data_IF_147594702132
#
_entry.id   IF_147594702132
#
_cell.length_a   1.000
_cell.length_b   1.000
_cell.length_c   1.000
_cell.angle_alpha   90.00
_cell.angle_beta   90.00
_cell.angle_gamma   90.00
#
_symmetry.space_group_name_H-M   'P 1'
#
loop_
_entity.id
_entity.type
_entity.pdbx_description
1 polymer ?
#
# COMPACT_ATOMS: atom_id res chain seq x y z
N UNK A 1 13.82 36.51 5.66
CA UNK A 1 13.03 35.16 4.77
C UNK A 1 11.92 35.15 4.79
N UNK A 2 11.89 34.25 3.20
CA UNK A 2 10.79 33.58 3.71
C UNK A 2 11.29 32.30 2.60
N UNK A 3 10.94 30.77 2.94
CA UNK A 3 11.04 29.97 2.55
C UNK A 3 9.89 29.30 1.59
N UNK A 4 10.06 28.82 0.30
CA UNK A 4 9.33 28.81 -0.26
C UNK A 4 9.43 27.33 -1.07
N UNK A 5 8.51 26.44 -0.51
CA UNK A 5 8.19 25.03 -0.39
C UNK A 5 7.23 24.63 -2.31
N UNK A 6 8.38 25.05 -3.20
CA UNK A 6 7.43 24.84 -4.22
C UNK A 6 8.38 23.59 -4.52
N UNK A 7 7.57 22.69 -4.45
CA UNK A 7 7.44 21.17 -5.04
C UNK A 7 7.16 21.32 -6.42
N UNK A 8 8.26 21.29 -7.50
CA UNK A 8 8.06 21.43 -9.23
C UNK A 8 7.59 20.13 -9.30
N UNK A 9 6.28 20.17 -9.61
CA UNK A 9 6.08 18.68 -10.00
C UNK A 9 6.06 19.23 -11.91
N UNK A 10 6.97 18.59 -12.39
CA UNK A 10 7.46 19.13 -13.78
C UNK A 10 6.05 18.41 -14.30
N UNK A 11 5.53 19.11 -15.20
CA UNK A 11 4.74 18.49 -15.86
C UNK A 11 5.14 17.68 -17.25
N UNK A 12 4.02 16.64 -16.22
CA UNK A 12 4.25 15.44 -18.03
C UNK A 12 4.17 16.15 -19.07
N UNK A 13 4.83 15.65 -20.49
CA UNK A 13 4.98 16.58 -21.90
C UNK A 13 3.38 16.15 -22.23
N UNK A 14 2.58 17.34 -22.57
CA UNK A 14 1.81 17.47 -23.69
C UNK A 14 1.65 16.58 -24.46
N UNK A 15 1.83 14.87 -25.14
CA UNK A 15 1.99 14.55 -25.87
C UNK A 15 0.67 14.62 -26.61
N UNK A 16 0.82 15.57 -27.88
CA UNK A 16 -0.35 15.71 -29.28
C UNK A 16 0.19 14.82 -29.93
N UNK A 17 -0.74 13.31 -29.88
CA UNK A 17 -0.57 12.70 -30.96
C UNK A 17 -0.92 13.28 -32.28
N UNK A 18 -0.51 13.41 -33.50
CA UNK A 18 -1.04 14.00 -34.63
C UNK A 18 -2.44 12.53 -35.07
N UNK A 19 -2.42 12.19 -34.34
CA UNK A 19 -3.84 11.20 -34.79
C UNK A 19 -4.37 10.45 -33.26
N UNK A 20 -5.57 10.90 -33.21
CA UNK A 20 -6.71 11.15 -31.92
C UNK A 20 -6.23 9.89 -31.04
N UNK A 21 -5.22 8.86 -31.16
CA UNK A 21 -5.19 7.77 -30.56
C UNK A 21 -3.42 7.54 -29.98
N UNK A 22 -3.31 7.73 -28.74
CA UNK A 22 -2.50 7.51 -27.76
C UNK A 22 -2.09 5.58 -27.93
N UNK A 23 -0.92 5.60 -28.81
CA UNK A 23 -0.68 3.90 -28.37
C UNK A 23 -0.01 3.53 -27.32
N UNK A 24 -0.69 2.40 -26.58
CA UNK A 24 -0.01 2.15 -25.38
C UNK A 24 0.59 0.66 -25.46
N UNK A 25 1.67 -0.23 -25.28
CA UNK A 25 1.86 0.75 -23.79
C UNK A 25 3.18 1.97 -23.57
N UNK A 26 3.29 3.39 -23.12
CA UNK A 26 3.92 4.18 -22.65
C UNK A 26 4.80 3.85 -22.54
N UNK A 27 6.46 3.87 -22.44
CA UNK A 27 7.47 3.53 -21.20
C UNK A 27 8.38 4.41 -21.28
N UNK A 28 8.83 5.02 -19.97
CA UNK A 28 9.75 5.98 -19.39
C UNK A 28 10.29 5.62 -18.88
N UNK A 29 11.77 6.02 -18.91
CA UNK A 29 12.67 5.79 -18.08
C UNK A 29 13.77 6.55 -17.45
N UNK A 30 13.88 6.98 -16.31
CA UNK A 30 13.92 8.07 -15.23
C UNK A 30 15.65 7.49 -15.19
N UNK A 31 16.45 8.61 -15.66
CA UNK A 31 18.02 9.00 -15.33
C UNK A 31 18.17 8.25 -14.14
N UNK A 32 17.79 8.88 -12.62
CA UNK A 32 17.60 8.00 -11.27
C UNK A 32 17.52 5.87 -11.67
N UNK A 33 16.94 6.08 -12.88
CA UNK A 33 16.43 4.19 -12.87
C UNK A 33 15.37 4.01 -12.22
N UNK A 34 14.38 4.71 -12.34
CA UNK A 34 13.17 4.09 -12.39
C UNK A 34 12.12 4.30 -13.73
N UNK A 35 11.89 2.62 -14.04
CA UNK A 35 11.30 2.79 -15.11
C UNK A 35 9.65 2.36 -14.65
N UNK A 36 9.03 3.50 -15.69
CA UNK A 36 7.40 3.87 -15.45
C UNK A 36 6.72 3.50 -17.20
N UNK A 37 5.64 2.64 -16.83
CA UNK A 37 5.06 1.66 -17.76
C UNK A 37 3.50 2.11 -17.56
N UNK A 38 2.90 2.56 -18.68
CA UNK A 38 1.47 3.52 -18.74
C UNK A 38 0.55 2.24 -19.81
N UNK A 39 -0.02 1.94 -18.84
CA UNK A 39 -1.10 1.55 -20.18
C UNK A 39 -2.52 1.77 -19.96
N UNK A 40 -3.32 1.41 -21.29
CA UNK A 40 -4.65 1.02 -21.44
C UNK A 40 -5.48 1.74 -19.62
N UNK A 41 -6.63 2.22 -19.95
CA UNK A 41 -7.96 1.97 -18.70
C UNK A 41 -6.68 2.81 -17.22
N UNK A 42 -5.65 3.72 -17.20
CA UNK A 42 -5.03 4.27 -16.17
C UNK A 42 -4.03 3.51 -15.23
N UNK A 43 -3.41 1.99 -15.63
CA UNK A 43 -2.73 1.64 -15.32
C UNK A 43 -1.55 2.08 -15.17
N UNK A 44 -0.58 2.26 -14.15
CA UNK A 44 0.71 2.23 -14.24
C UNK A 44 1.18 1.19 -13.74
N UNK A 45 2.88 0.73 -14.03
CA UNK A 45 3.74 0.06 -13.56
C UNK A 45 4.87 0.41 -12.94
N UNK A 46 5.16 0.70 -12.06
CA UNK A 46 6.54 1.28 -11.64
C UNK A 46 7.67 0.30 -11.42
N UNK A 47 8.69 0.36 -11.83
CA UNK A 47 9.91 -0.62 -11.27
C UNK A 47 11.21 0.33 -11.19
N UNK A 48 11.92 0.07 -9.96
CA UNK A 48 13.12 0.44 -9.93
C UNK A 48 13.85 -0.13 -10.03
N UNK A 49 15.23 0.49 -9.95
CA UNK A 49 16.38 -0.49 -9.96
C UNK A 49 17.12 -1.36 -8.76
N UNK A 50 16.25 -1.27 -7.57
CA UNK A 50 16.49 -2.64 -6.86
C UNK A 50 15.11 -3.37 -6.71
N UNK A 51 14.62 -3.74 -8.18
CA UNK A 51 13.49 -4.69 -8.53
C UNK A 51 12.49 -4.62 -7.10
N UNK A 52 12.03 -3.26 -7.24
CA UNK A 52 10.95 -2.83 -6.06
C UNK A 52 9.65 -2.42 -7.36
N UNK A 53 8.75 -3.23 -7.28
CA UNK A 53 7.20 -2.98 -7.98
C UNK A 53 6.34 -2.32 -7.56
N UNK A 54 5.83 -1.59 -8.52
CA UNK A 54 4.58 -0.72 -7.95
C UNK A 54 3.58 -1.12 -8.75
N UNK A 55 2.48 -1.21 -8.36
CA UNK A 55 1.40 -0.96 -9.82
C UNK A 55 -0.11 0.02 -8.77
N UNK A 56 -0.08 0.52 -9.59
CA UNK A 56 -1.17 2.24 -9.63
C UNK A 56 -2.89 1.51 -10.79
N UNK A 57 -3.74 1.01 -9.98
CA UNK A 57 -5.06 1.73 -10.68
C UNK A 57 -5.41 2.95 -9.90
N UNK A 58 -5.21 3.62 -10.59
CA UNK A 58 -6.12 5.32 -10.47
C UNK A 58 -7.35 4.82 -9.87
N UNK A 59 -7.30 5.47 -8.71
CA UNK A 59 -8.74 5.35 -8.10
C UNK A 59 -9.95 4.00 -7.50
N UNK A 60 -8.89 3.30 -7.87
CA UNK A 60 -9.31 1.60 -7.60
C UNK A 60 -8.23 0.86 -6.66
N UNK A 61 -6.81 1.00 -6.52
CA UNK A 61 -5.98 0.45 -5.82
C UNK A 61 -4.61 0.51 -6.39
N UNK A 62 -3.69 0.18 -5.06
CA UNK A 62 -2.53 0.19 -5.45
C UNK A 62 -1.66 -1.01 -4.96
N UNK A 63 -0.86 -1.75 -5.75
CA UNK A 63 -0.30 -2.68 -4.96
C UNK A 63 1.14 -2.40 -5.10
N UNK A 64 2.17 -2.89 -4.41
CA UNK A 64 3.69 -2.77 -3.94
C UNK A 64 4.43 -3.93 -3.98
N UNK A 65 5.53 -4.72 -3.99
CA UNK A 65 6.31 -5.26 -2.97
C UNK A 65 7.84 -4.78 -3.72
N UNK A 66 8.36 -4.98 -2.27
CA UNK A 66 10.07 -5.27 -2.49
C UNK A 66 10.75 -5.86 -3.47
N UNK A 67 11.98 -5.12 -4.12
CA UNK A 67 12.74 -6.49 -4.60
C UNK A 67 13.06 -7.59 -3.93
N UNK A 68 13.33 -7.55 -2.64
CA UNK A 68 13.60 -9.22 -1.94
C UNK A 68 12.68 -9.55 -1.28
N UNK A 69 10.99 -9.52 -1.14
CA UNK A 69 10.02 -9.78 -0.97
C UNK A 69 10.03 -9.48 0.93
N UNK A 70 10.93 -9.11 0.77
CA UNK A 70 10.45 -8.80 2.61
C UNK A 70 9.29 -7.64 3.22
N UNK A 71 8.67 -6.95 2.15
CA UNK A 71 7.38 -6.00 1.87
C UNK A 71 6.86 -5.97 1.12
N UNK A 72 5.05 -6.44 1.29
CA UNK A 72 4.39 -6.12 0.08
C UNK A 72 2.91 -5.12 0.95
N UNK A 73 2.68 -4.68 -0.45
CA UNK A 73 1.50 -3.91 0.07
C UNK A 73 0.02 -3.96 -0.82
N UNK A 74 -1.06 -3.98 -0.18
CA UNK A 74 -2.37 -3.58 -1.36
C UNK A 74 -2.98 -2.25 -0.71
N UNK A 75 -3.01 -1.55 -1.25
CA UNK A 75 -3.92 0.00 -0.72
C UNK A 75 -5.22 -0.30 -1.91
N UNK A 76 -6.24 -0.34 -0.94
CA UNK A 76 -7.50 -0.08 -1.33
C UNK A 76 -8.18 1.37 -0.80
N UNK A 77 -9.33 1.87 -1.26
CA UNK A 77 -10.23 2.63 -0.56
C UNK A 77 -11.00 2.37 0.92
N UNK A 78 -11.09 1.09 0.73
CA UNK A 78 -11.60 0.45 1.94
C UNK A 78 -11.09 -0.56 2.85
N UNK A 79 -9.31 -0.92 2.63
CA UNK A 79 -8.40 -1.26 3.02
C UNK A 79 -6.73 -1.35 2.64
N UNK A 80 -6.33 -1.10 3.48
CA UNK A 80 -5.41 -1.46 3.62
C UNK A 80 -4.09 -2.66 3.88
N UNK A 81 -3.68 -3.70 3.49
CA UNK A 81 -3.13 -4.53 3.51
C UNK A 81 -1.13 -4.15 4.01
N UNK A 82 -0.63 -4.26 4.72
CA UNK A 82 0.65 -4.29 4.47
C UNK A 82 1.68 -5.82 5.10
N UNK A 83 2.44 -6.51 3.97
CA UNK A 83 3.05 -7.51 4.77
C UNK A 83 4.42 -7.41 5.22
N UNK A 84 4.89 -7.29 5.75
CA UNK A 84 6.02 -6.85 6.69
C UNK A 84 6.58 -8.22 7.99
N UNK A 85 8.08 -8.10 8.14
CA UNK A 85 8.80 -8.77 9.53
C UNK A 85 7.55 -10.28 9.50
N UNK A 86 7.12 -11.04 8.60
CA UNK A 86 6.19 -12.22 8.28
C UNK A 86 5.11 -12.22 9.33
N UNK A 87 4.37 -11.09 9.48
CA UNK A 87 3.26 -10.46 9.33
C UNK A 87 2.32 -9.88 8.57
N UNK A 88 1.17 -10.02 8.29
CA UNK A 88 0.26 -8.57 7.70
C UNK A 88 -0.93 -7.77 8.38
N UNK A 89 -0.35 -6.84 8.20
CA UNK A 89 -1.43 -5.62 9.05
C UNK A 89 -2.30 -4.93 8.37
N UNK A 90 -3.68 -5.09 8.92
CA UNK A 90 -4.67 -4.82 7.89
C UNK A 90 -5.22 -3.24 8.56
N UNK A 91 -5.29 -2.24 7.89
CA UNK A 91 -6.43 -1.15 8.38
C UNK A 91 -7.75 -1.01 7.46
N UNK A 92 -9.09 -1.60 7.82
CA UNK A 92 -9.80 -1.48 7.43
C UNK A 92 -10.46 0.51 7.54
N UNK A 93 -10.68 1.02 6.63
CA UNK A 93 -11.11 2.54 6.32
C UNK A 93 -12.45 2.17 5.50
N UNK A 94 -13.44 1.61 6.41
CA UNK A 94 -14.84 1.72 6.09
C UNK A 94 -15.45 3.08 6.12
N UNK A 95 -15.09 3.45 7.26
CA UNK A 95 -15.73 5.20 7.86
C UNK A 95 -14.58 6.12 8.25
N UNK A 96 -14.68 7.11 8.26
CA UNK A 96 -13.56 8.54 8.66
C UNK A 96 -13.48 8.25 10.47
N UNK A 97 -14.07 7.36 10.67
CA UNK A 97 -14.22 7.34 12.58
C UNK A 97 -13.87 5.85 12.45
N UNK A 98 -13.79 4.49 11.89
CA UNK A 98 -13.87 3.49 12.36
C UNK A 98 -12.18 2.89 12.05
N UNK A 99 -11.21 3.29 13.16
CA UNK A 99 -10.10 2.91 13.12
C UNK A 99 -10.27 0.71 13.06
N UNK A 100 -10.66 0.22 12.39
CA UNK A 100 -10.45 -1.18 12.59
C UNK A 100 -8.97 -1.18 12.06
N UNK A 101 -8.30 -2.20 12.91
CA UNK A 101 -7.26 -2.90 12.71
C UNK A 101 -7.30 -4.32 12.76
N UNK A 102 -6.39 -5.26 11.90
CA UNK A 102 -6.40 -6.54 12.47
C UNK A 102 -4.76 -7.08 12.02
N UNK A 103 -4.00 -7.80 12.64
CA UNK A 103 -2.64 -7.98 12.59
C UNK A 103 -3.07 -9.58 12.46
N UNK A 104 -2.17 -10.51 11.71
CA UNK A 104 -2.40 -11.92 11.13
C UNK A 104 -0.68 -12.21 11.18
N UNK A 105 -0.30 -12.95 12.09
CA UNK A 105 0.91 -13.37 12.09
C UNK A 105 0.59 -15.00 12.90
N UNK A 106 1.69 -15.22 13.29
CA UNK A 106 1.74 -16.81 13.52
C UNK A 106 1.27 -17.49 14.78
N UNK A 107 0.71 -16.65 15.25
CA UNK A 107 0.06 -17.02 16.80
C UNK A 107 -1.45 -17.28 16.75
N UNK A 108 -1.79 -16.43 15.52
CA UNK A 108 -2.96 -15.66 15.60
C UNK A 108 -3.14 -14.51 14.76
N UNK A 109 -4.60 -14.08 15.00
CA UNK A 109 -4.68 -13.01 14.33
C UNK A 109 -5.42 -12.01 15.63
N UNK A 110 -4.75 -10.93 15.93
CA UNK A 110 -4.91 -10.00 16.80
C UNK A 110 -6.18 -8.85 16.21
N UNK A 111 -6.75 -8.17 16.72
CA UNK A 111 -7.67 -7.03 16.39
C UNK A 111 -8.35 -6.12 17.31
N UNK A 112 -8.72 -5.13 16.77
CA UNK A 112 -9.01 -4.17 17.49
C UNK A 112 -10.17 -3.52 16.95
N UNK A 113 -10.56 -2.28 17.29
CA UNK A 113 -11.67 -1.65 16.96
C UNK A 113 -11.46 -0.32 17.82
N UNK A 114 -11.96 1.38 17.26
CA UNK A 114 -11.88 2.09 18.05
C UNK A 114 -13.07 2.95 19.03
N UNK A 115 -14.02 1.65 19.02
CA UNK A 115 -14.62 1.48 20.62
C UNK A 115 -14.98 0.60 21.57
N UNK A 116 -13.31 -0.21 21.01
CA UNK A 116 -13.16 -1.47 22.21
C UNK A 116 -12.00 -1.10 22.92
N UNK A 117 -12.04 -1.33 24.23
CA UNK A 117 -11.13 -1.22 25.24
C UNK A 117 -9.77 -1.46 25.01
N UNK A 118 -9.91 -2.79 24.47
CA UNK A 118 -8.86 -3.88 24.44
C UNK A 118 -8.93 -4.22 22.79
N UNK A 119 -7.93 -4.96 22.77
CA UNK A 119 -7.50 -5.75 21.67
C UNK A 119 -7.75 -7.41 22.13
N UNK A 120 -8.50 -7.94 20.69
CA UNK A 120 -9.06 -9.40 21.12
C UNK A 120 -7.87 -10.42 19.96
N UNK A 121 -7.14 -11.12 20.71
CA UNK A 121 -6.72 -12.16 20.08
C UNK A 121 -7.07 -13.71 20.03
N UNK A 122 -7.37 -13.90 18.66
CA UNK A 122 -7.83 -15.04 18.09
C UNK A 122 -6.65 -16.28 17.93
N UNK A 123 -6.45 -16.82 18.41
CA UNK A 123 -5.53 -18.27 18.15
C UNK A 123 -6.27 -19.44 18.54
N UNK A 124 -5.75 -20.42 17.71
CA UNK A 124 -5.83 -21.81 17.64
C UNK A 124 -5.37 -22.53 18.46
N UNK A 125 -4.18 -22.21 19.56
CA UNK A 125 -3.33 -23.02 20.34
C UNK A 125 -4.96 -23.15 21.82
N UNK A 126 -4.97 -24.41 21.41
CA UNK A 126 -5.95 -25.12 22.39
C UNK A 126 -4.97 -24.74 24.10
N UNK A 127 -5.00 -24.25 24.80
CA UNK A 127 -4.30 -24.16 26.40
C UNK A 127 -5.58 -22.94 27.11
N UNK A 128 -6.15 -23.47 27.84
CA UNK A 128 -7.92 -22.48 28.55
C UNK A 128 -7.09 -21.55 28.82
N UNK A 129 -8.18 -20.51 28.85
CA UNK A 129 -7.92 -19.46 29.54
C UNK A 129 -6.79 -18.65 30.17
N UNK A 130 -5.77 -17.95 29.54
CA UNK A 130 -5.19 -17.02 29.77
C UNK A 130 -5.68 -15.78 29.50
N UNK A 131 -6.06 -14.66 29.90
CA UNK A 131 -6.44 -13.74 29.47
C UNK A 131 -5.24 -12.80 28.85
N UNK A 132 -5.02 -12.65 27.94
CA UNK A 132 -3.60 -11.91 27.01
C UNK A 132 -3.96 -10.21 27.45
N UNK A 133 -3.11 -9.92 28.71
CA UNK A 133 -3.11 -8.46 29.09
C UNK A 133 -1.83 -7.98 28.40
N UNK A 134 -2.11 -7.60 27.19
CA UNK A 134 -0.74 -6.61 26.60
C UNK A 134 -0.89 -5.02 26.64
N UNK A 135 0.60 -4.95 27.29
CA UNK A 135 0.54 -2.93 27.65
C UNK A 135 1.67 -2.27 26.62
N UNK A 136 1.02 -1.64 25.59
CA UNK A 136 1.78 -0.87 25.16
C UNK A 136 2.44 -0.06 25.46
N UNK A 137 4.14 0.15 25.44
CA UNK A 137 4.89 0.99 25.82
C UNK A 137 4.75 2.50 25.20
#
# INVERSE_FOLDING_TARGET
>A
MPTDNSRSLAPLPNFQSTENRTSYPLIYVSQAGMISILLAHGIVIEMSNDNCVRVVCHGKFAAFMSGRGTASCIMHKKARMLYTNDMVYTKFSLAPSSDRLAIIGNEGILFTMSHLNEAFLLSSHSKGLLQPTFSIN
#
